data_IF_186917756947
#
_entry.id   IF_186917756947
#
_cell.length_a   1.000
_cell.length_b   1.000
_cell.length_c   1.000
_cell.angle_alpha   90.00
_cell.angle_beta   90.00
_cell.angle_gamma   90.00
#
_symmetry.space_group_name_H-M   'P 1'
#
loop_
_entity.id
_entity.type
_entity.pdbx_description
1 polymer ?
#
# COMPACT_ATOMS: atom_id res chain seq x y z
N UNK A 1 -2.93 5.30 7.18
CA UNK A 1 -2.23 3.80 7.61
C UNK A 1 -0.76 3.88 8.19
N UNK A 2 -0.93 4.08 9.23
CA UNK A 2 0.78 3.66 10.12
C UNK A 2 1.09 2.43 10.11
N UNK A 3 0.11 1.80 10.41
CA UNK A 3 -0.12 0.22 10.93
C UNK A 3 0.19 -0.35 9.57
N UNK A 4 1.32 -1.30 9.57
CA UNK A 4 1.24 -2.43 8.75
C UNK A 4 1.58 -3.70 8.99
N UNK A 5 0.82 -4.85 9.13
CA UNK A 5 1.18 -6.27 9.83
C UNK A 5 1.83 -7.12 8.57
N UNK A 6 2.37 -7.69 9.93
CA UNK A 6 3.60 -8.88 9.04
C UNK A 6 2.40 -9.97 8.82
N UNK A 7 3.22 -11.01 8.00
CA UNK A 7 2.53 -12.34 7.54
C UNK A 7 2.15 -13.07 8.68
N UNK A 8 2.61 -13.23 9.66
CA UNK A 8 2.88 -13.99 11.14
C UNK A 8 2.00 -13.59 11.99
N UNK A 9 1.48 -11.95 12.19
CA UNK A 9 1.00 -11.14 12.48
C UNK A 9 -1.03 -11.55 12.20
N UNK A 10 -0.85 -11.75 10.88
CA UNK A 10 -2.39 -12.47 10.43
C UNK A 10 -2.35 -13.37 10.61
N UNK A 11 -1.60 -14.39 10.41
CA UNK A 11 -1.77 -15.76 10.28
C UNK A 11 -2.12 -16.40 12.14
N UNK A 12 -1.23 -15.15 13.06
CA UNK A 12 -1.71 -15.27 14.84
C UNK A 12 -3.13 -14.88 14.72
N UNK A 13 -3.82 -13.95 13.73
CA UNK A 13 -4.68 -13.17 14.47
C UNK A 13 -5.82 -14.47 13.89
N UNK A 14 -6.00 -15.03 12.62
CA UNK A 14 -6.59 -16.12 12.14
C UNK A 14 -6.52 -17.37 12.78
N UNK A 15 -5.19 -17.37 13.54
CA UNK A 15 -4.88 -18.77 14.07
C UNK A 15 -4.71 -19.96 13.18
N UNK A 16 -4.15 -19.60 12.10
CA UNK A 16 -3.67 -20.44 10.74
C UNK A 16 -2.24 -20.10 10.65
N UNK A 17 -0.91 -21.19 10.17
CA UNK A 17 0.00 -21.41 10.28
C UNK A 17 0.45 -20.18 8.57
N UNK A 18 1.20 -19.57 9.05
CA UNK A 18 1.40 -18.45 8.04
C UNK A 18 1.53 -19.12 5.87
N UNK A 19 2.58 -20.08 6.13
CA UNK A 19 2.45 -21.06 4.72
C UNK A 19 0.66 -21.12 4.68
N UNK A 20 -0.27 -21.78 5.24
CA UNK A 20 -1.43 -21.47 4.85
C UNK A 20 -2.26 -20.49 4.74
N UNK A 21 -2.00 -19.19 5.28
CA UNK A 21 -2.26 -17.99 5.45
C UNK A 21 -2.04 -17.37 3.85
N UNK A 22 -0.48 -17.81 3.22
CA UNK A 22 -0.17 -16.95 2.26
C UNK A 22 -0.69 -17.66 0.87
N UNK A 23 -1.26 -19.34 0.87
CA UNK A 23 -1.63 -19.62 0.07
C UNK A 23 -3.06 -19.65 -0.21
N UNK A 24 -3.70 -19.14 1.06
CA UNK A 24 -5.19 -19.29 0.55
C UNK A 24 -5.35 -17.77 0.24
N UNK A 25 -4.48 -16.88 0.85
CA UNK A 25 -4.82 -15.94 0.24
C UNK A 25 -3.98 -15.13 -0.89
N UNK A 26 -3.75 -15.88 -1.82
CA UNK A 26 -2.88 -15.91 -3.49
C UNK A 26 -4.64 -16.45 -4.05
N UNK A 27 -4.79 -17.77 -3.54
CA UNK A 27 -6.34 -18.08 -4.28
C UNK A 27 -6.98 -17.38 -4.57
N UNK A 28 -7.51 -16.45 -3.12
CA UNK A 28 -8.84 -15.50 -3.39
C UNK A 28 -8.24 -14.37 -4.10
N UNK A 29 -7.40 -13.48 -3.52
CA UNK A 29 -7.09 -12.55 -4.01
C UNK A 29 -6.19 -12.16 -5.37
N UNK A 30 -5.54 -13.48 -5.66
CA UNK A 30 -4.33 -13.52 -7.24
C UNK A 30 -3.43 -12.66 -6.52
N UNK A 31 -2.97 -12.22 -5.76
CA UNK A 31 -1.34 -11.62 -5.29
C UNK A 31 -1.22 -12.13 -3.94
N UNK A 32 0.39 -11.56 -3.57
CA UNK A 32 0.46 -12.21 -2.54
C UNK A 32 0.26 -10.66 -1.43
N UNK A 33 0.25 -11.32 0.02
CA UNK A 33 -0.33 -10.38 1.42
C UNK A 33 0.78 -9.44 1.20
N UNK A 34 2.34 -8.90 0.82
CA UNK A 34 2.51 -7.57 0.75
C UNK A 34 1.99 -6.84 -0.02
N UNK A 35 1.95 -7.71 -1.20
CA UNK A 35 1.55 -6.97 -3.26
C UNK A 35 -0.03 -6.40 -2.52
N UNK A 36 -0.66 -6.60 -1.86
CA UNK A 36 -1.95 -6.27 -1.54
C UNK A 36 -1.94 -4.85 -0.45
N UNK A 37 -1.05 -5.11 0.22
CA UNK A 37 -0.86 -4.45 1.04
C UNK A 37 -0.25 -3.24 0.42
N UNK A 38 0.48 -3.27 -0.72
CA UNK A 38 1.10 -1.94 -0.76
C UNK A 38 0.41 -1.75 -2.19
N UNK A 39 -0.66 -2.10 -2.93
CA UNK A 39 -1.38 -1.86 -3.68
C UNK A 39 -3.28 -1.06 -2.86
N UNK A 40 -3.10 -1.45 -1.62
CA UNK A 40 -4.54 -0.69 -0.88
C UNK A 40 -3.34 0.47 -0.21
N UNK A 41 -2.08 0.74 0.09
CA UNK A 41 -1.76 1.74 0.43
C UNK A 41 -1.70 2.96 -0.30
N UNK A 42 -1.06 2.71 -1.43
CA UNK A 42 -1.46 3.47 -3.03
C UNK A 42 -2.51 3.60 -3.44
N UNK A 43 -3.53 2.87 -3.14
CA UNK A 43 -5.04 3.22 -3.10
C UNK A 43 -5.34 4.43 -1.95
N UNK A 44 -4.89 4.36 -1.08
CA UNK A 44 -5.49 5.68 -0.43
C UNK A 44 -4.83 6.79 -0.47
N UNK A 45 -3.44 6.50 -0.82
CA UNK A 45 -2.75 7.70 -1.11
C UNK A 45 -3.05 8.20 -2.28
N UNK A 46 -3.46 7.58 -3.49
CA UNK A 46 -4.56 8.41 -4.58
C UNK A 46 -6.18 9.23 -4.06
N UNK A 47 -6.72 8.47 -3.40
CA UNK A 47 -7.41 9.65 -2.61
C UNK A 47 -6.84 10.94 -1.96
N UNK A 48 -5.85 10.58 -1.33
CA UNK A 48 -5.73 11.72 -0.70
C UNK A 48 -4.75 12.71 -1.39
N UNK A 49 -4.04 12.30 -2.40
CA UNK A 49 -4.00 13.27 -3.30
C UNK A 49 -4.78 13.99 -4.37
N UNK A 50 -6.00 13.62 -4.17
CA UNK A 50 -7.14 13.74 -4.83
C UNK A 50 -8.05 15.18 -4.17
N UNK A 51 -8.03 14.19 -2.93
CA UNK A 51 -9.11 15.04 -2.33
C UNK A 51 -8.48 15.73 -0.60
N UNK A 52 -7.22 16.17 -0.86
CA UNK A 52 -6.70 17.14 -0.07
C UNK A 52 -5.67 17.79 -0.46
N UNK A 53 -5.19 18.20 0.25
CA UNK A 53 -3.99 19.64 0.09
C UNK A 53 -2.40 18.98 0.36
N UNK A 54 -2.77 18.06 1.39
CA UNK A 54 -1.49 17.43 1.88
C UNK A 54 -0.10 17.28 1.11
N UNK A 55 1.28 17.85 1.66
CA UNK A 55 2.30 17.23 0.52
C UNK A 55 2.35 15.78 0.01
N UNK A 56 3.33 15.43 -0.79
CA UNK A 56 3.53 14.07 -1.12
C UNK A 56 4.10 13.48 0.03
N UNK A 57 5.22 14.22 0.81
CA UNK A 57 5.71 13.55 1.96
C UNK A 57 4.74 13.35 3.02
N UNK A 58 3.73 13.85 3.58
CA UNK A 58 2.99 14.15 4.40
C UNK A 58 1.79 13.02 4.14
N UNK A 59 1.73 12.44 2.86
CA UNK A 59 0.56 11.36 2.13
C UNK A 59 1.71 10.29 2.46
N UNK A 60 2.92 10.18 1.96
CA UNK A 60 3.95 9.06 2.29
C UNK A 60 3.68 8.46 3.47
N UNK A 61 4.07 9.46 4.32
CA UNK A 61 3.84 8.76 5.87
C UNK A 61 2.57 8.54 6.22
N UNK A 62 1.73 9.23 5.95
CA UNK A 62 0.31 8.35 6.63
C UNK A 62 -0.04 7.17 5.85
N UNK A 63 0.32 6.76 4.57
CA UNK A 63 0.13 5.56 4.25
C UNK A 63 1.28 4.28 4.55
N UNK A 64 2.19 4.68 5.36
CA UNK A 64 3.32 3.91 6.08
C UNK A 64 4.84 3.97 5.50
N UNK A 65 4.68 4.47 4.20
CA UNK A 65 6.01 4.45 3.92
C UNK A 65 7.33 5.49 4.31
N UNK A 66 8.07 5.53 5.17
CA UNK A 66 9.38 6.33 5.58
C UNK A 66 9.72 7.32 4.91
N UNK A 67 9.78 7.49 3.48
CA UNK A 67 10.57 8.22 2.92
C UNK A 67 9.80 8.29 1.27
N UNK A 68 9.87 9.59 1.16
CA UNK A 68 9.10 10.09 0.08
C UNK A 68 9.53 9.46 -1.34
N UNK A 69 10.77 9.23 -1.69
CA UNK A 69 10.83 8.44 -2.67
C UNK A 69 10.53 6.83 -2.35
N UNK A 70 11.12 6.19 -1.82
CA UNK A 70 10.16 4.66 -1.42
C UNK A 70 8.73 5.00 -2.12
N UNK A 71 8.07 6.13 -1.66
CA UNK A 71 6.79 5.89 -1.92
C UNK A 71 6.18 6.35 -3.47
N UNK A 72 7.38 7.10 -4.14
CA UNK A 72 7.32 7.42 -5.26
C UNK A 72 7.25 6.58 -6.61
N UNK A 73 8.54 5.43 -5.92
CA UNK A 73 8.75 4.45 -6.75
C UNK A 73 7.74 3.06 -6.75
N UNK A 74 6.70 3.38 -5.62
CA UNK A 74 6.48 2.12 -5.62
C UNK A 74 4.92 2.72 -6.40
N UNK A 75 4.07 4.43 -6.03
CA UNK A 75 3.36 4.60 -6.84
C UNK A 75 3.50 4.60 -8.26
N UNK A 76 4.60 5.09 -8.84
CA UNK A 76 4.44 4.97 -10.11
C UNK A 76 4.12 3.56 -11.10
N UNK A 77 4.89 2.82 -10.20
CA UNK A 77 5.06 0.96 -10.36
C UNK A 77 3.54 0.45 -10.14
N UNK A 78 2.50 0.81 -9.92
CA UNK A 78 1.28 0.67 -9.55
C UNK A 78 0.25 1.53 -10.66
N UNK A 79 0.94 2.78 -10.49
CA UNK A 79 -0.47 3.40 -11.26
C UNK A 79 0.65 4.11 -12.47
N UNK A 80 1.39 4.11 -12.89
CA UNK A 80 2.34 4.40 -14.46
C UNK A 80 2.59 5.73 -13.75
N UNK A 81 2.41 6.64 -13.02
CA UNK A 81 2.66 7.69 -12.99
C UNK A 81 3.05 8.50 -11.42
N UNK A 82 4.01 9.29 -11.58
CA UNK A 82 4.94 9.77 -10.19
C UNK A 82 3.37 10.79 -9.40
N UNK A 83 3.11 10.66 -8.01
CA UNK A 83 2.58 11.53 -7.18
C UNK A 83 2.22 12.93 -7.66
N UNK A 84 3.27 13.18 -7.69
CA UNK A 84 2.89 14.89 -8.40
C UNK A 84 2.31 14.74 -10.13
N UNK A 85 2.61 14.27 -10.70
CA UNK A 85 2.28 14.10 -11.84
C UNK A 85 0.54 13.63 -11.44
N UNK A 86 0.26 12.64 -10.92
CA UNK A 86 -1.41 11.84 -10.75
C UNK A 86 -1.93 13.28 -10.14
N UNK A 87 -1.97 14.06 -9.04
CA UNK A 87 -2.35 14.73 -8.68
C UNK A 87 -2.64 16.47 -9.66
N UNK A 88 -1.81 16.90 -10.00
CA UNK A 88 -1.55 17.49 -11.44
C UNK A 88 -2.70 17.15 -12.27
N UNK A 89 -2.75 16.12 -13.07
CA UNK A 89 -3.58 15.66 -14.85
C UNK A 89 -4.49 14.88 -13.90
N UNK A 90 -5.40 15.59 -12.61
CA UNK A 90 -6.59 14.72 -12.50
C UNK A 90 -7.29 15.71 -11.42
#
# INVERSE_FOLDING_TARGET
MARHFTVEQLARKYGIAPSTLKKCFKGVYGCTIPQYIKEYRIGQAKKQLIHTQNSILEIANKVGYENGSKFAVAFQKITGRLPGEFRRNY
#
